data_IF_213802238055
#
_entry.id   IF_213802238055
#
_cell.length_a   1.000
_cell.length_b   1.000
_cell.length_c   1.000
_cell.angle_alpha   90.00
_cell.angle_beta   90.00
_cell.angle_gamma   90.00
#
_symmetry.space_group_name_H-M   'P 1'
#
loop_
_entity.id
_entity.type
_entity.pdbx_description
1 polymer ?
#
# COMPACT_ATOMS: atom_id res chain seq x y z
N UNK A 1 5.99 13.80 -10.78
CA UNK A 1 6.88 14.33 -9.44
C UNK A 1 5.43 14.24 -8.66
N UNK A 2 4.79 13.52 -7.94
CA UNK A 2 3.79 13.62 -6.86
C UNK A 2 4.37 14.33 -5.64
N UNK A 3 3.88 15.67 -5.48
CA UNK A 3 3.96 17.07 -4.45
C UNK A 3 3.77 16.07 -3.32
N UNK A 4 4.69 15.60 -2.53
CA UNK A 4 4.25 15.56 -1.18
C UNK A 4 4.68 16.05 -0.28
N UNK A 5 5.18 17.60 -0.66
CA UNK A 5 5.48 18.45 0.24
C UNK A 5 4.60 18.82 1.37
N UNK A 6 4.24 18.07 2.86
CA UNK A 6 3.98 18.40 4.01
C UNK A 6 2.91 17.50 4.42
N UNK A 7 2.57 16.22 3.70
CA UNK A 7 1.83 15.27 3.92
C UNK A 7 2.17 14.00 4.27
N UNK A 8 1.53 13.81 5.69
CA UNK A 8 2.41 12.53 5.94
C UNK A 8 1.91 11.26 5.52
N UNK A 9 2.77 9.87 4.80
CA UNK A 9 2.46 9.25 4.29
C UNK A 9 2.44 8.40 5.14
N UNK A 10 1.85 7.40 5.57
CA UNK A 10 2.05 5.76 6.18
C UNK A 10 2.61 4.98 4.94
N UNK A 11 4.03 3.98 5.53
CA UNK A 11 4.35 3.47 4.55
C UNK A 11 4.62 2.16 5.04
N UNK A 12 3.60 1.29 4.93
CA UNK A 12 3.66 -0.02 5.23
C UNK A 12 4.31 -0.92 4.75
N UNK A 13 5.20 -1.77 5.07
CA UNK A 13 6.55 -2.92 4.44
C UNK A 13 5.92 -3.78 4.68
N UNK A 14 5.47 -4.81 4.08
CA UNK A 14 5.31 -6.82 4.44
C UNK A 14 4.59 -7.55 3.42
N UNK A 15 3.97 -8.97 3.60
CA UNK A 15 3.76 -9.96 3.15
C UNK A 15 2.16 -9.50 2.69
N UNK A 16 1.57 -9.60 1.63
CA UNK A 16 0.36 -9.66 1.18
C UNK A 16 0.21 -11.15 0.75
N UNK A 17 -1.20 -11.21 1.36
CA UNK A 17 -2.13 -12.48 0.50
C UNK A 17 -2.37 -12.89 -0.35
N UNK A 18 -2.11 -11.99 -1.36
CA UNK A 18 -2.35 -11.38 -2.80
C UNK A 18 -1.23 -11.61 -3.65
N UNK A 19 0.01 -11.88 -3.75
CA UNK A 19 0.79 -11.50 -4.04
C UNK A 19 2.27 -11.62 -3.05
N UNK A 20 3.10 -13.14 -3.53
CA UNK A 20 4.27 -13.64 -2.91
C UNK A 20 5.49 -12.31 -3.11
N UNK A 21 4.87 -11.30 -3.13
CA UNK A 21 5.84 -10.05 -3.17
C UNK A 21 5.83 -9.05 -1.99
N UNK A 22 6.86 -8.53 -1.63
CA UNK A 22 6.94 -7.19 -0.60
C UNK A 22 5.99 -6.19 -1.10
N UNK A 23 4.87 -5.44 -0.22
CA UNK A 23 3.93 -4.56 -0.31
C UNK A 23 4.62 -3.01 0.44
N UNK A 24 4.75 -1.92 -0.67
CA UNK A 24 4.98 -0.77 -0.16
C UNK A 24 3.76 0.14 -0.37
N UNK A 25 2.89 0.43 0.72
CA UNK A 25 1.88 0.94 0.75
C UNK A 25 2.04 2.61 1.39
N UNK A 26 1.66 3.17 0.59
CA UNK A 26 1.43 4.70 0.57
C UNK A 26 0.23 5.08 0.87
N UNK A 27 -0.22 5.91 1.73
CA UNK A 27 -1.83 6.25 2.77
C UNK A 27 -1.19 7.79 2.87
N UNK A 28 -1.93 9.22 2.50
CA UNK A 28 -1.88 10.51 2.51
C UNK A 28 -2.84 10.15 3.39
N UNK A 29 -2.34 11.35 4.65
CA UNK A 29 -2.93 11.44 6.04
C UNK A 29 -3.38 12.70 5.63
N UNK A 30 -4.30 13.08 6.39
CA UNK A 30 -4.52 14.45 6.20
C UNK A 30 -4.99 15.15 7.41
N UNK A 31 -4.53 14.60 8.63
CA UNK A 31 -3.86 14.57 9.79
C UNK A 31 -2.57 14.13 10.53
N UNK A 32 -2.37 14.71 11.92
CA UNK A 32 -1.02 14.53 12.50
C UNK A 32 -0.81 13.04 13.09
N UNK A 33 -1.64 12.69 12.77
CA UNK A 33 -1.72 10.92 13.28
C UNK A 33 -2.41 9.67 12.11
N UNK A 34 -2.39 9.09 11.70
CA UNK A 34 -3.14 7.91 11.56
C UNK A 34 -3.89 7.46 12.31
N UNK A 35 -5.06 7.10 12.18
CA UNK A 35 -6.44 6.17 12.76
C UNK A 35 -6.80 5.19 11.84
N UNK A 36 -7.67 4.06 12.61
CA UNK A 36 -8.19 3.19 11.93
C UNK A 36 -9.17 3.96 11.27
N UNK A 37 -9.11 3.68 9.83
CA UNK A 37 -10.34 4.12 8.68
C UNK A 37 -10.24 3.83 7.73
N UNK A 38 -10.76 4.74 6.58
CA UNK A 38 -10.84 4.33 5.36
C UNK A 38 -10.25 5.60 4.31
N UNK A 39 -9.03 5.26 3.76
CA UNK A 39 -8.38 5.81 2.81
C UNK A 39 -8.09 5.37 1.28
N UNK A 40 -7.58 6.41 1.08
CA UNK A 40 -7.33 6.15 -0.36
C UNK A 40 -5.50 6.38 -0.99
N UNK A 41 -5.12 5.45 -1.21
CA UNK A 41 -3.39 5.71 -1.15
C UNK A 41 -2.67 4.64 -2.47
N UNK A 42 -1.77 4.88 -2.65
CA UNK A 42 -0.61 3.71 -3.79
C UNK A 42 -0.07 2.81 -3.24
N UNK A 43 0.22 1.74 -4.20
CA UNK A 43 0.13 0.13 -3.69
C UNK A 43 1.47 0.03 -4.65
N UNK A 44 2.87 -0.51 -4.07
CA UNK A 44 3.59 -1.02 -4.73
C UNK A 44 3.78 -2.54 -4.41
N UNK A 45 3.68 -3.09 -5.58
CA UNK A 45 4.34 -5.18 -5.08
C UNK A 45 5.43 -5.13 -5.79
N UNK A 46 6.67 -5.84 -5.45
CA UNK A 46 8.01 -5.89 -5.91
C UNK A 46 8.58 -7.16 -5.24
N UNK A 47 9.26 -7.64 -5.96
CA UNK A 47 10.16 -9.30 -5.13
C UNK A 47 11.25 -8.18 -4.40
N UNK A 48 11.49 -7.39 -4.45
CA UNK A 48 12.80 -6.62 -3.10
C UNK A 48 11.84 -5.25 -2.95
N UNK A 49 11.90 -5.26 -1.40
CA UNK A 49 11.61 -3.88 -0.80
C UNK A 49 12.10 -2.96 -1.50
N UNK A 50 13.81 -3.03 -2.04
CA UNK A 50 14.78 -1.70 -2.57
C UNK A 50 14.43 -1.17 -3.86
N UNK A 51 12.35 -1.54 -4.33
CA UNK A 51 12.35 -1.46 -5.52
C UNK A 51 13.24 -2.18 -6.75
N UNK A 52 14.06 -2.51 -6.91
CA UNK A 52 15.51 -2.79 -7.89
C UNK A 52 15.11 -3.24 -9.25
N UNK A 53 13.79 -3.75 -9.51
CA UNK A 53 13.20 -4.45 -10.03
C UNK A 53 11.99 -4.22 -10.33
N UNK A 54 11.78 -3.04 -11.51
CA UNK A 54 10.94 -2.90 -12.16
C UNK A 54 9.84 -4.13 -13.10
N UNK A 55 10.67 -5.06 -13.08
CA UNK A 55 9.65 -5.42 -14.15
C UNK A 55 9.18 -6.39 -13.75
N UNK A 56 8.60 -6.98 -12.80
CA UNK A 56 8.39 -7.86 -11.68
C UNK A 56 7.01 -7.10 -10.94
N UNK A 57 6.93 -5.35 -11.46
CA UNK A 57 6.93 -4.23 -9.50
C UNK A 57 5.09 -4.05 -10.29
N UNK A 58 3.85 -4.37 -9.31
CA UNK A 58 2.44 -4.21 -9.87
C UNK A 58 2.13 -2.86 -9.19
N UNK A 59 1.79 -1.65 -9.46
CA UNK A 59 0.98 -0.43 -9.20
C UNK A 59 0.07 -0.21 -8.90
N UNK A 60 -0.33 0.95 -8.08
CA UNK A 60 -1.93 0.98 -8.00
C UNK A 60 -1.79 2.05 -7.12
N UNK A 61 -2.61 2.93 -8.36
CA UNK A 61 -2.40 4.78 -8.18
C UNK A 61 -3.41 5.22 -7.10
N UNK A 62 -4.60 4.50 -6.58
CA UNK A 62 -5.95 4.58 -5.77
C UNK A 62 -6.47 3.22 -5.69
N UNK A 63 -5.58 2.61 -4.45
CA UNK A 63 -6.36 1.58 -3.93
C UNK A 63 -6.88 2.33 -2.72
N UNK A 64 -8.16 1.63 -2.58
CA UNK A 64 -8.93 1.84 -1.25
C UNK A 64 -8.73 0.90 -0.23
N UNK A 65 -7.94 1.40 0.83
CA UNK A 65 -7.25 0.92 2.16
C UNK A 65 -8.37 1.18 3.35
N UNK A 66 -8.51 -0.05 4.36
CA UNK A 66 -9.74 -0.03 5.02
C UNK A 66 -8.49 -0.36 5.76
N UNK A 67 -7.85 0.67 6.84
CA UNK A 67 -6.99 0.14 7.80
C UNK A 67 -7.57 0.13 9.27
N UNK A 68 -7.91 -1.21 10.08
CA UNK A 68 -8.76 -1.80 10.74
C UNK A 68 -7.59 -1.66 12.62
N UNK A 69 -6.13 -1.57 12.30
CA UNK A 69 -5.48 -1.47 13.42
C UNK A 69 -4.46 -0.47 13.01
N UNK A 70 -3.78 0.42 13.91
CA UNK A 70 -2.74 1.01 14.06
C UNK A 70 -2.29 1.23 15.38
N UNK A 71 -1.02 0.81 15.82
CA UNK A 71 -0.43 1.35 17.12
C UNK A 71 1.12 1.56 16.42
N UNK A 72 1.68 2.11 17.14
CA UNK A 72 2.99 2.93 16.47
C UNK A 72 3.71 2.16 16.12
N UNK A 73 3.66 0.58 16.10
CA UNK A 73 4.54 -0.51 15.16
C UNK A 73 3.81 -1.45 14.31
N UNK A 74 2.40 -1.84 14.44
CA UNK A 74 1.97 -2.16 13.62
C UNK A 74 0.50 -1.94 12.83
N UNK A 75 0.61 -2.34 11.68
CA UNK A 75 -0.75 -1.99 11.07
C UNK A 75 -1.74 -3.33 10.32
N UNK A 76 -2.67 -3.37 10.64
CA UNK A 76 -3.28 -4.45 9.98
C UNK A 76 -4.29 -3.73 9.44
N UNK A 77 -5.01 -4.09 8.01
CA UNK A 77 -6.28 -4.01 7.16
C UNK A 77 -6.55 -5.01 6.01
N UNK A 78 -7.65 -4.23 5.12
CA UNK A 78 -7.94 -4.87 3.97
C UNK A 78 -7.71 -3.69 3.19
N UNK A 79 -7.60 -4.01 1.38
CA UNK A 79 -7.49 -3.20 0.72
C UNK A 79 -7.95 -4.05 -0.80
N UNK A 80 -8.64 -2.95 -1.71
CA UNK A 80 -8.86 -3.21 -2.79
C UNK A 80 -8.92 -2.03 -4.00
N UNK A 81 -8.75 -1.99 -5.39
CA UNK A 81 -8.40 -1.69 -6.23
C UNK A 81 -7.96 -2.33 -7.79
N UNK A 82 -7.31 -1.50 -8.56
CA UNK A 82 -7.04 -1.96 -9.66
C UNK A 82 -5.21 -1.67 -9.42
N UNK A 83 -4.33 -3.05 -10.07
CA UNK A 83 -3.16 -2.72 -10.03
C UNK A 83 -2.93 -3.14 -11.53
N UNK A 84 -1.46 -2.20 -11.70
CA UNK A 84 -1.08 -2.37 -13.44
C UNK A 84 0.65 -2.96 -13.24
N UNK A 85 0.76 -3.27 -14.38
CA UNK A 85 1.91 -3.38 -14.31
C UNK A 85 2.13 -3.78 -15.94
N UNK A 86 2.92 -2.58 -16.51
CA UNK A 86 3.42 -2.08 -17.83
C UNK A 86 1.36 -2.39 -19.18
N UNK A 87 1.32 -3.07 -19.69
CA UNK A 87 0.17 -2.76 -20.59
C UNK A 87 -0.97 -4.21 -19.40
N UNK A 88 -0.85 -4.78 -18.66
CA UNK A 88 -1.66 -5.62 -17.63
C UNK A 88 -1.89 -5.28 -16.58
N UNK A 89 -3.02 -5.25 -16.47
CA UNK A 89 -4.20 -5.23 -14.87
C UNK A 89 -4.63 -5.99 -14.28
N UNK A 90 -4.64 -6.20 -13.13
CA UNK A 90 -5.65 -7.32 -12.01
C UNK A 90 -6.16 -6.04 -11.22
N UNK A 91 -7.32 -6.91 -10.84
CA UNK A 91 -8.57 -6.22 -9.97
C UNK A 91 -8.00 -7.17 -8.70
N UNK A 92 -8.10 -6.34 -7.55
CA UNK A 92 -7.75 -7.09 -6.22
C UNK A 92 -8.93 -6.57 -5.11
N UNK A 93 -9.75 -7.71 -4.72
CA UNK A 93 -10.96 -7.38 -3.92
C UNK A 93 -10.97 -7.93 -3.06
N UNK A 94 -9.93 -8.42 -2.20
CA UNK A 94 -9.98 -8.83 -0.69
C UNK A 94 -8.21 -8.39 -0.03
N UNK A 95 -7.65 -7.74 -0.74
CA UNK A 95 -6.18 -7.83 0.08
C UNK A 95 -6.38 -7.50 1.24
N UNK A 96 -5.39 -8.10 1.90
CA UNK A 96 -5.07 -8.29 3.59
C UNK A 96 -3.78 -7.53 3.48
N UNK A 97 -3.43 -7.16 4.81
CA UNK A 97 -1.83 -6.65 5.08
C UNK A 97 -2.22 -6.41 7.04
N UNK A 98 -1.26 -7.06 7.42
CA UNK A 98 -0.33 -7.11 8.52
C UNK A 98 1.18 -7.39 8.51
N UNK A 99 1.51 -6.10 9.11
CA UNK A 99 2.75 -5.72 9.17
C UNK A 99 3.39 -5.42 10.08
N UNK A 100 4.43 -5.06 10.47
CA UNK A 100 5.25 -4.37 11.76
C UNK A 100 6.20 -3.43 10.86
N UNK A 101 5.98 -1.85 10.88
CA UNK A 101 6.09 -0.92 10.04
C UNK A 101 6.76 0.28 11.23
#
# INVERSE_FOLDING_TARGET
MMDTMGKKALEVRGLTNNFAQNVILFLPLDSANARPGTYYGSMVFADSILQADIATTWIGDSVQVNLTQLDGVHAAGTFSGQVFHNERSKTISQGKFNVTY
#
